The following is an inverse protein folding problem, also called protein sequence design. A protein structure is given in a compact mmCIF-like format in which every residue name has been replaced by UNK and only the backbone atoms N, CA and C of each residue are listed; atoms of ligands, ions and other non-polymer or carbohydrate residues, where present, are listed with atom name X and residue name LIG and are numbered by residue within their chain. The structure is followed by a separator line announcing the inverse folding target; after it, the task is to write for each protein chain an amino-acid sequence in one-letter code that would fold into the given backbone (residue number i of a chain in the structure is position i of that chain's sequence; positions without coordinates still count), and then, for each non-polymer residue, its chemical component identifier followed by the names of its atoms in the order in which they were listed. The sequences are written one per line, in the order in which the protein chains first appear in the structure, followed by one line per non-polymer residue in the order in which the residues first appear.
data_IF_742845823552
#
_entry.id   IF_742845823552
#
_cell.length_a   1.000
_cell.length_b   1.000
_cell.length_c   1.000
_cell.angle_alpha   90.00
_cell.angle_beta   90.00
_cell.angle_gamma   90.00
#
_symmetry.space_group_name_H-M   'P 1'
#
loop_
_entity.id
_entity.type
_entity.pdbx_description
1 polymer ?
#
# COMPACT_ATOMS: atom_id res chain seq x y z
N UNK A 1 6.11 8.42 22.48
CA UNK A 1 5.41 7.38 22.29
C UNK A 1 6.24 6.04 21.13
N UNK A 2 6.39 4.98 21.18
CA UNK A 2 6.81 4.15 20.33
C UNK A 2 6.66 3.98 19.48
N UNK A 3 7.23 4.08 17.75
CA UNK A 3 6.13 3.58 16.88
C UNK A 3 5.77 2.09 16.53
N UNK A 4 4.74 2.02 15.95
CA UNK A 4 4.39 0.48 15.63
C UNK A 4 3.73 0.28 14.02
N UNK A 5 4.28 -0.51 13.68
CA UNK A 5 3.39 -1.11 12.73
C UNK A 5 1.78 -1.52 12.98
N UNK A 6 1.01 -1.22 12.32
CA UNK A 6 -0.13 -1.25 12.78
C UNK A 6 -0.67 -2.25 11.64
N UNK A 7 -1.61 -3.31 11.71
CA UNK A 7 -2.22 -4.30 10.97
C UNK A 7 -3.80 -4.77 11.47
N UNK A 8 -4.78 -3.88 10.84
CA UNK A 8 -6.23 -4.50 10.71
C UNK A 8 -6.58 -5.86 10.64
N UNK A 9 -6.81 -6.90 11.67
CA UNK A 9 -7.56 -8.35 11.55
C UNK A 9 -8.68 -8.18 11.99
N UNK A 10 -9.29 -8.98 10.75
CA UNK A 10 -10.57 -9.46 11.04
C UNK A 10 -10.48 -11.15 10.87
N UNK A 11 -10.23 -12.05 10.39
CA UNK A 11 -9.68 -13.48 10.36
C UNK A 11 -9.68 -13.65 8.81
N UNK A 12 -10.27 -12.65 8.19
CA UNK A 12 -10.62 -13.15 6.56
C UNK A 12 -8.67 -13.69 6.25
N UNK A 13 -8.96 -14.20 4.60
CA UNK A 13 -7.67 -14.60 3.95
C UNK A 13 -6.69 -13.18 3.94
N UNK A 14 -7.44 -12.40 3.33
CA UNK A 14 -6.60 -11.23 3.29
C UNK A 14 -5.90 -10.38 4.28
N UNK A 15 -6.93 -10.72 5.46
CA UNK A 15 -6.52 -10.23 6.42
C UNK A 15 -5.31 -10.83 7.42
N UNK A 16 -5.65 -11.98 7.58
CA UNK A 16 -4.07 -12.80 7.69
C UNK A 16 -2.58 -13.42 6.82
N UNK A 17 -2.82 -12.50 6.04
CA UNK A 17 -1.98 -12.58 4.26
C UNK A 17 -1.23 -10.92 5.08
N UNK A 18 -1.83 -9.74 5.28
CA UNK A 18 -1.36 -8.19 5.81
C UNK A 18 -0.49 -8.42 7.21
N UNK A 19 -1.32 -10.14 7.54
CA UNK A 19 -0.88 -9.85 9.32
C UNK A 19 1.03 -10.40 8.86
N UNK A 20 0.85 -11.25 8.28
CA UNK A 20 2.40 -11.99 7.31
C UNK A 20 3.11 -10.56 7.08
N UNK A 21 2.80 -10.16 6.06
CA UNK A 21 3.51 -8.97 5.16
C UNK A 21 3.82 -7.66 6.34
N UNK A 22 2.70 -7.39 7.42
CA UNK A 22 3.19 -6.37 8.72
C UNK A 22 3.99 -6.75 9.07
N UNK A 23 4.29 -8.23 9.58
CA UNK A 23 5.57 -8.65 10.59
C UNK A 23 6.76 -8.62 10.09
N UNK A 24 6.99 -8.89 8.58
CA UNK A 24 7.65 -8.47 7.43
C UNK A 24 8.29 -7.13 7.37
N UNK A 25 7.89 -6.38 7.24
CA UNK A 25 7.35 -5.12 6.75
C UNK A 25 8.28 -4.15 8.75
N UNK A 26 7.36 -4.82 9.52
CA UNK A 26 8.16 -4.55 11.35
C UNK A 26 9.34 -5.28 11.87
N UNK A 27 10.02 -5.84 11.18
CA UNK A 27 11.27 -6.62 11.00
C UNK A 27 12.41 -5.62 10.28
N UNK A 28 11.95 -5.04 8.65
CA UNK A 28 12.37 -4.38 8.27
C UNK A 28 12.82 -3.07 8.76
N UNK A 29 11.77 -2.72 9.42
CA UNK A 29 11.72 -1.61 10.18
C UNK A 29 11.97 -1.55 11.66
N UNK A 30 12.88 -2.54 12.32
CA UNK A 30 12.66 -2.53 13.76
C UNK A 30 11.85 -2.17 14.59
N UNK A 31 10.33 -2.32 14.41
CA UNK A 31 9.17 -1.99 15.23
C UNK A 31 8.10 -2.80 15.62
N UNK A 32 7.66 -2.84 16.52
CA UNK A 32 7.12 -3.63 16.77
C UNK A 32 5.83 -3.35 15.96
N UNK A 33 5.31 -5.06 15.97
CA UNK A 33 3.73 -5.01 15.30
C UNK A 33 3.05 -4.96 16.59
N UNK A 34 1.54 -4.11 16.09
CA UNK A 34 0.49 -3.96 16.91
C UNK A 34 -0.70 -4.12 15.96
N UNK A 35 -1.52 -5.60 16.24
CA UNK A 35 -2.56 -6.25 15.89
C UNK A 35 -3.79 -5.58 16.64
N UNK A 36 -4.44 -5.20 15.47
CA UNK A 36 -5.92 -4.21 15.50
C UNK A 36 -6.75 -4.90 15.16
N UNK A 37 -8.05 -5.44 16.05
CA UNK A 37 -9.28 -6.01 15.84
C UNK A 37 -10.29 -5.08 16.25
N UNK A 38 -10.97 -4.77 15.54
CA UNK A 38 -12.38 -3.90 15.64
C UNK A 38 -13.61 -4.66 15.64
N UNK A 39 -13.95 -4.74 17.10
CA UNK A 39 -15.72 -5.01 16.98
C UNK A 39 -16.93 -4.07 17.29
N UNK A 40 -17.69 -4.42 15.86
CA UNK A 40 -18.68 -3.54 16.15
C UNK A 40 -20.17 -3.91 16.72
N UNK A 41 -20.25 -3.21 17.52
CA UNK A 41 -21.37 -3.63 18.40
C UNK A 41 -22.55 -3.91 17.46
N UNK A 42 -23.57 -4.89 18.32
CA UNK A 42 -24.40 -5.30 17.61
C UNK A 42 -25.53 -4.36 17.60
N UNK A 43 -26.80 -3.50 17.01
CA UNK A 43 -27.54 -3.04 17.85
C UNK A 43 -28.20 -3.57 18.66
N UNK A 44 -28.81 -2.54 19.49
CA UNK A 44 -30.28 -3.20 20.79
C UNK A 44 -30.81 -4.03 20.25
N UNK A 45 -31.44 -3.81 19.45
CA UNK A 45 -32.70 -4.99 19.23
C UNK A 45 -32.64 -6.14 18.31
N UNK A 46 -31.10 -5.87 17.76
CA UNK A 46 -30.68 -7.59 17.32
C UNK A 46 -29.96 -8.04 18.46
N UNK A 47 -29.26 -7.53 19.68
CA UNK A 47 -28.81 -8.02 20.62
C UNK A 47 -29.51 -8.69 21.51
N UNK A 48 -30.58 -8.05 21.83
CA UNK A 48 -32.19 -8.62 22.90
C UNK A 48 -32.35 -10.33 22.35
N UNK A 49 -32.10 -10.38 20.64
CA UNK A 49 -32.77 -11.73 20.75
C UNK A 49 -32.50 -13.00 21.09
N UNK A 50 -33.07 -13.59 21.58
CA UNK A 50 -32.25 -15.11 22.53
C UNK A 50 -31.34 -16.14 21.59
N UNK A 51 -31.08 -15.27 20.61
CA UNK A 51 -30.53 -16.79 19.72
C UNK A 51 -28.83 -17.06 19.66
N UNK A 52 -28.34 -15.82 20.76
CA UNK A 52 -26.69 -16.35 20.50
C UNK A 52 -26.29 -15.66 22.56
N UNK A 53 -25.89 -16.42 23.09
CA UNK A 53 -25.46 -15.90 24.32
C UNK A 53 -24.34 -15.35 24.09
N UNK A 54 -24.27 -14.47 25.29
CA UNK A 54 -23.44 -13.53 25.11
C UNK A 54 -22.24 -13.95 25.73
N UNK A 55 -22.16 -15.13 26.25
CA UNK A 55 -20.86 -15.52 27.06
C UNK A 55 -19.97 -16.06 25.89
N UNK A 56 -20.90 -16.62 24.43
CA UNK A 56 -20.04 -17.48 23.63
C UNK A 56 -19.63 -16.44 22.44
N UNK A 57 -20.56 -15.53 22.20
CA UNK A 57 -19.72 -14.42 21.17
C UNK A 57 -18.90 -13.62 21.89
N UNK A 58 -18.62 -13.89 22.86
CA UNK A 58 -16.83 -12.61 23.87
C UNK A 58 -16.08 -13.67 23.90
N UNK A 59 -16.22 -14.93 23.86
CA UNK A 59 -15.24 -16.24 23.80
C UNK A 59 -14.35 -16.31 22.28
N UNK A 60 -15.34 -16.04 20.97
CA UNK A 60 -15.19 -16.41 19.87
C UNK A 60 -14.40 -14.80 19.24
N UNK A 61 -14.57 -13.95 19.73
CA UNK A 61 -14.28 -12.60 19.60
C UNK A 61 -12.76 -12.64 19.98
N UNK A 62 -12.36 -12.69 21.39
CA UNK A 62 -11.39 -12.50 21.67
C UNK A 62 -10.10 -13.81 21.27
N UNK A 63 -10.67 -14.72 21.28
CA UNK A 63 -9.86 -15.74 20.84
C UNK A 63 -9.36 -15.91 19.35
N UNK A 64 -9.92 -15.68 18.32
CA UNK A 64 -9.02 -15.33 17.21
C UNK A 64 -8.26 -14.34 17.38
N UNK A 65 -7.97 -12.91 17.10
CA UNK A 65 -6.92 -12.60 17.11
C UNK A 65 -6.00 -13.03 18.41
N UNK A 66 -6.11 -13.34 19.58
CA UNK A 66 -5.10 -13.59 20.40
C UNK A 66 -4.39 -15.24 20.04
N UNK A 67 -5.19 -16.12 18.75
CA UNK A 67 -4.01 -17.22 18.34
C UNK A 67 -3.37 -16.35 17.50
N UNK A 68 -4.40 -15.75 16.51
CA UNK A 68 -3.53 -15.29 15.21
C UNK A 68 -2.62 -14.06 15.78
N UNK A 69 -2.10 -13.40 16.40
CA UNK A 69 -1.15 -12.94 17.29
C UNK A 69 0.18 -13.92 17.80
N UNK A 70 -0.48 -14.56 18.37
CA UNK A 70 0.58 -15.66 18.88
C UNK A 70 1.35 -16.88 18.07
N UNK A 71 0.66 -16.94 16.50
CA UNK A 71 1.01 -17.47 15.28
C UNK A 71 1.92 -16.71 14.84
N UNK A 72 1.58 -15.27 14.37
CA UNK A 72 2.49 -14.30 14.03
C UNK A 72 3.97 -14.65 14.69
N UNK A 73 3.59 -14.23 16.30
CA UNK A 73 5.60 -13.93 17.07
C UNK A 73 5.93 -15.38 16.70
N UNK A 74 5.18 -16.40 16.79
CA UNK A 74 5.93 -17.80 16.67
C UNK A 74 6.83 -18.11 15.26
N UNK A 75 6.21 -17.10 14.55
CA UNK A 75 6.93 -17.31 12.73
C UNK A 75 7.69 -16.07 12.85
N UNK A 76 7.63 -15.37 13.88
CA UNK A 76 8.44 -13.88 13.57
C UNK A 76 8.94 -13.31 14.97
N UNK A 77 10.12 -14.64 15.42
CA UNK A 77 10.58 -13.93 16.79
C UNK A 77 11.37 -12.98 17.25
N UNK A 78 11.58 -11.88 16.02
CA UNK A 78 12.35 -11.14 15.95
C UNK A 78 11.44 -9.71 16.15
N UNK A 79 10.04 -9.96 16.06
CA UNK A 79 9.20 -8.96 16.30
C UNK A 79 8.42 -9.17 17.49
N UNK A 80 8.46 -7.99 18.44
CA UNK A 80 7.21 -7.82 19.47
C UNK A 80 5.74 -7.53 18.91
N UNK A 81 5.03 -8.37 18.79
CA UNK A 81 3.70 -8.30 18.64
C UNK A 81 2.86 -7.98 19.63
N UNK A 82 2.05 -7.04 19.61
CA UNK A 82 1.09 -6.32 20.59
C UNK A 82 -0.27 -6.71 20.02
N UNK A 83 -1.27 -7.04 20.96
CA UNK A 83 -2.85 -7.21 20.22
C UNK A 83 -3.43 -6.33 20.79
N UNK A 84 -4.32 -5.15 20.21
CA UNK A 84 -5.07 -4.20 20.92
C UNK A 84 -6.79 -5.00 20.00
N UNK A 85 -7.92 -4.72 20.91
CA UNK A 85 -9.31 -4.66 20.53
C UNK A 85 -9.69 -3.26 20.88
N UNK A 86 -10.32 -3.15 19.79
CA UNK A 86 -11.17 -1.75 19.92
C UNK A 86 -12.86 -2.35 19.86
N UNK A 87 -13.57 -0.99 19.82
CA UNK A 87 -14.93 -0.80 19.42
C UNK A 87 -15.59 -0.12 18.96
N UNK A 88 -16.14 -0.13 18.02
CA UNK A 88 -17.18 0.80 16.82
C UNK A 88 -16.83 0.51 15.30
N UNK A 89 -17.49 1.71 14.61
CA UNK A 89 -17.18 1.45 13.10
C UNK A 89 -15.08 1.39 12.74
N UNK A 90 -15.36 0.02 11.80
CA UNK A 90 -13.79 -0.54 11.42
C UNK A 90 -13.30 0.50 10.66
N UNK A 91 -13.66 1.54 10.40
CA UNK A 91 -13.23 2.60 9.71
C UNK A 91 -12.89 3.74 10.43
N UNK A 92 -13.48 4.15 11.50
CA UNK A 92 -13.14 5.17 12.22
C UNK A 92 -11.71 4.76 13.13
N UNK A 93 -12.52 3.60 13.60
CA UNK A 93 -11.28 3.21 14.63
C UNK A 93 -10.08 2.46 14.15
N UNK A 94 -10.03 2.03 12.86
CA UNK A 94 -8.76 1.82 12.30
C UNK A 94 -8.15 3.18 11.69
N UNK A 95 -8.74 4.36 11.16
CA UNK A 95 -8.25 5.20 10.66
C UNK A 95 -7.81 5.93 12.08
N UNK A 96 -8.39 5.98 13.13
CA UNK A 96 -7.60 6.53 14.37
C UNK A 96 -6.36 5.61 14.64
N UNK A 97 -6.40 4.46 14.58
CA UNK A 97 -5.01 3.58 15.28
C UNK A 97 -4.44 4.06 14.22
N UNK A 98 -4.36 4.36 13.01
CA UNK A 98 -3.18 4.43 12.05
C UNK A 98 -2.56 5.67 11.98
N UNK A 99 -3.03 6.54 12.96
CA UNK A 99 -2.44 8.12 13.60
C UNK A 99 -1.34 7.70 14.65
N UNK A 100 -1.53 6.44 15.03
CA UNK A 100 -0.43 6.40 16.27
C UNK A 100 0.45 5.60 15.72
N UNK A 101 0.51 4.85 14.40
CA UNK A 101 1.24 3.83 13.87
C UNK A 101 2.17 4.53 12.65
N UNK A 102 3.48 3.97 12.66
CA UNK A 102 4.18 4.45 11.26
C UNK A 102 4.04 4.21 10.22
N UNK A 103 2.50 2.97 10.06
CA UNK A 103 1.95 2.73 8.64
C UNK A 103 0.84 1.50 9.34
N UNK A 104 -0.24 1.77 8.63
CA UNK A 104 -1.26 0.66 8.61
C UNK A 104 -1.60 -0.17 7.84
N UNK A 105 -1.57 -1.40 7.78
CA UNK A 105 -1.93 -2.25 6.86
C UNK A 105 -3.23 -3.05 6.89
N UNK A 106 -3.45 -3.38 5.91
CA UNK A 106 -5.15 -3.68 5.45
C UNK A 106 -5.14 -5.24 4.35
N UNK A 107 -5.96 -5.36 5.09
CA UNK A 107 -6.49 -7.13 3.56
C UNK A 107 -7.04 -6.31 2.37
N UNK A 108 -6.72 -6.35 1.40
CA UNK A 108 -7.98 -6.10 0.42
C UNK A 108 -7.57 -7.49 -0.65
N UNK A 109 -9.36 -7.90 -0.66
CA UNK A 109 -10.04 -8.50 -1.08
C UNK A 109 -9.94 -9.16 -2.81
N UNK A 110 -9.25 -10.34 -3.17
CA UNK A 110 -9.29 -10.84 -3.99
C UNK A 110 -10.27 -11.49 -4.54
N UNK A 111 -11.11 -11.17 -5.76
CA UNK A 111 -11.91 -12.26 -6.63
C UNK A 111 -11.19 -12.94 -7.33
N UNK A 112 -10.59 -14.55 -6.74
CA UNK A 112 -10.27 -15.15 -7.65
C UNK A 112 -10.41 -14.78 -9.09
N UNK A 113 -9.55 -14.98 -9.70
CA UNK A 113 -9.99 -14.64 -11.65
C UNK A 113 -9.73 -13.76 -12.12
N UNK A 114 -9.83 -13.84 -13.65
CA UNK A 114 -9.70 -12.14 -14.55
C UNK A 114 -10.35 -11.25 -14.60
N UNK A 115 -10.94 -10.80 -13.22
CA UNK A 115 -12.84 -9.83 -13.21
C UNK A 115 -11.63 -8.48 -12.58
N UNK A 116 -10.27 -8.44 -12.09
CA UNK A 116 -10.24 -7.22 -11.25
C UNK A 116 -10.70 -7.57 -9.68
N UNK A 117 -9.71 -6.88 -9.05
CA UNK A 117 -9.44 -6.76 -7.71
C UNK A 117 -10.70 -5.89 -6.85
N UNK A 118 -11.15 -6.34 -5.80
CA UNK A 118 -12.25 -4.71 -4.88
C UNK A 118 -11.40 -4.74 -3.39
N UNK A 119 -11.56 -3.35 -3.42
CA UNK A 119 -11.22 -3.07 -2.31
C UNK A 119 -12.27 -3.08 -1.41
N UNK A 120 -12.15 -3.26 -0.11
CA UNK A 120 -13.24 -3.35 0.96
C UNK A 120 -13.64 -1.88 1.11
N UNK A 121 -14.58 -1.56 1.64
CA UNK A 121 -15.29 -0.19 2.07
C UNK A 121 -14.89 0.31 3.37
N UNK A 122 -13.95 -1.04 4.33
CA UNK A 122 -13.08 -0.53 5.30
C UNK A 122 -12.19 -0.15 4.97
N UNK A 123 -11.54 -0.69 4.13
CA UNK A 123 -9.95 -0.71 3.06
C UNK A 123 -10.01 0.64 2.75
N UNK A 124 -11.30 1.26 1.45
CA UNK A 124 -11.46 2.55 1.17
C UNK A 124 -11.46 3.55 2.24
N UNK A 125 -12.45 3.87 2.70
CA UNK A 125 -12.93 4.47 4.24
C UNK A 125 -11.32 4.70 4.85
N UNK A 126 -10.36 4.25 5.45
CA UNK A 126 -9.26 4.42 6.04
C UNK A 126 -8.52 4.98 4.92
N UNK A 127 -7.89 4.47 3.79
CA UNK A 127 -7.10 4.85 2.60
C UNK A 127 -7.62 6.48 2.34
N UNK A 128 -8.89 6.86 2.83
CA UNK A 128 -9.51 8.04 1.96
C UNK A 128 -8.98 9.19 3.37
N UNK A 129 -8.83 8.70 4.86
CA UNK A 129 -8.96 9.91 5.60
C UNK A 129 -8.09 9.46 6.60
N UNK A 130 -6.91 8.17 6.28
CA UNK A 130 -5.83 8.38 7.11
C UNK A 130 -5.02 9.52 7.08
N UNK A 131 -3.86 9.76 8.13
CA UNK A 131 -3.16 11.41 7.87
C UNK A 131 -1.40 10.30 8.04
N UNK A 132 -2.00 8.68 8.00
CA UNK A 132 -0.41 7.69 8.29
C UNK A 132 -0.53 7.15 6.56
N UNK A 133 0.36 6.65 6.38
CA UNK A 133 0.83 6.00 5.00
C UNK A 133 -0.14 4.53 4.86
N UNK A 134 -1.06 3.89 4.22
CA UNK A 134 -1.64 2.83 4.38
C UNK A 134 -1.03 1.61 3.21
N UNK A 135 -0.75 0.66 3.85
CA UNK A 135 -0.78 -0.47 3.12
C UNK A 135 -1.82 -1.48 2.82
N UNK A 136 -2.04 -1.95 1.41
CA UNK A 136 -3.04 -2.84 1.24
C UNK A 136 -2.47 -3.78 0.59
N UNK A 137 -2.89 -5.25 1.49
CA UNK A 137 -2.05 -6.29 0.90
C UNK A 137 -3.05 -7.19 0.38
N UNK A 138 -2.77 -8.14 -0.58
CA UNK A 138 -3.71 -8.89 -1.13
C UNK A 138 -4.02 -10.40 0.04
N UNK A 139 -5.18 -10.95 -0.36
CA UNK A 139 -5.11 -12.52 -0.22
C UNK A 139 -4.23 -13.23 -0.92
N UNK A 140 -3.48 -14.25 0.16
CA UNK A 140 -2.74 -15.57 -0.52
C UNK A 140 -1.36 -14.49 -0.71
N UNK A 141 -0.62 -13.63 -0.61
CA UNK A 141 0.08 -12.65 -0.88
C UNK A 141 1.30 -13.63 0.47
N UNK A 142 2.53 -13.75 -0.35
CA UNK A 142 3.60 -14.56 0.76
C UNK A 142 4.74 -14.22 0.47
N UNK A 143 5.63 -14.42 1.13
CA UNK A 143 7.06 -13.79 1.51
C UNK A 143 7.62 -13.85 -0.35
N UNK A 144 7.48 -15.25 -0.83
CA UNK A 144 7.78 -15.16 -2.12
C UNK A 144 7.71 -14.20 -3.10
N UNK A 145 6.41 -13.79 -3.20
CA UNK A 145 5.74 -12.88 -4.29
C UNK A 145 6.23 -11.09 -4.16
N UNK A 146 7.34 -10.86 -3.02
CA UNK A 146 8.42 -9.99 -2.93
C UNK A 146 9.66 -9.87 -3.61
N UNK A 147 10.08 -11.40 -3.81
CA UNK A 147 11.40 -11.60 -4.12
C UNK A 147 11.29 -12.16 -5.59
N UNK A 148 12.18 -12.35 -6.17
CA UNK A 148 12.68 -12.36 -7.12
C UNK A 148 12.64 -14.00 -7.59
N UNK A 149 12.08 -14.48 -8.65
CA UNK A 149 12.34 -16.19 -8.97
C UNK A 149 13.47 -16.81 -8.46
N UNK A 150 13.93 -18.25 -8.00
CA UNK A 150 15.17 -18.66 -7.86
C UNK A 150 15.54 -18.59 -9.61
N UNK A 151 17.06 -19.40 -9.81
CA UNK A 151 16.94 -19.56 -11.14
C UNK A 151 16.58 -20.69 -12.23
N UNK A 152 15.57 -21.44 -11.32
CA UNK A 152 14.97 -22.60 -11.50
C UNK A 152 13.31 -21.88 -12.41
N UNK A 153 13.32 -20.88 -11.61
CA UNK A 153 11.71 -20.21 -12.17
C UNK A 153 10.61 -20.53 -10.51
N UNK A 154 11.16 -20.83 -9.54
CA UNK A 154 10.31 -21.41 -8.55
C UNK A 154 10.54 -20.04 -7.50
N UNK A 155 9.16 -19.25 -7.11
CA UNK A 155 8.74 -18.89 -5.88
C UNK A 155 9.63 -18.90 -4.80
N UNK A 156 10.74 -17.96 -4.70
CA UNK A 156 11.58 -18.06 -3.15
C UNK A 156 11.64 -16.85 -2.48
N UNK A 157 11.51 -16.65 -0.89
CA UNK A 157 11.82 -15.85 -0.49
C UNK A 157 13.30 -15.47 0.04
N UNK A 158 14.11 -16.43 -0.28
CA UNK A 158 15.54 -16.49 -0.10
C UNK A 158 16.75 -15.38 -0.86
N UNK A 159 15.62 -15.07 -2.51
CA UNK A 159 16.29 -14.28 -3.29
C UNK A 159 16.38 -12.85 -2.99
N UNK A 160 16.86 -11.76 -3.60
CA UNK A 160 17.06 -10.33 -3.57
C UNK A 160 15.28 -10.13 -3.86
N UNK A 161 14.62 -8.93 -3.25
CA UNK A 161 13.48 -8.36 -3.41
C UNK A 161 13.39 -7.98 -4.66
N UNK A 162 12.66 -8.02 -5.06
CA UNK A 162 11.69 -7.13 -6.53
C UNK A 162 11.87 -5.63 -6.54
N UNK A 163 12.08 -4.92 -7.44
CA UNK A 163 12.29 -3.65 -7.39
C UNK A 163 10.59 -2.93 -6.33
N UNK A 164 11.00 -1.49 -5.70
CA UNK A 164 10.28 -0.85 -5.40
C UNK A 164 9.53 0.31 -6.45
N UNK A 165 8.26 0.47 -6.67
CA UNK A 165 7.62 1.54 -7.82
C UNK A 165 7.41 2.30 -7.50
N UNK A 166 7.39 3.58 -7.55
CA UNK A 166 6.90 4.76 -7.61
C UNK A 166 6.17 5.29 -8.70
N UNK A 167 4.77 5.59 -7.87
CA UNK A 167 4.09 6.38 -9.34
C UNK A 167 4.42 7.82 -8.46
N UNK A 168 4.67 8.67 -9.80
CA UNK A 168 5.30 10.01 -9.61
C UNK A 168 4.49 10.84 -10.48
N UNK A 169 4.12 12.15 -9.80
CA UNK A 169 3.31 13.32 -10.78
C UNK A 169 4.50 14.24 -10.33
N UNK A 170 5.48 14.34 -11.88
CA UNK A 170 6.06 15.73 -11.55
C UNK A 170 6.03 17.17 -11.21
N UNK A 171 4.32 17.39 -11.99
CA UNK A 171 4.39 18.30 -11.51
C UNK A 171 3.74 19.43 -10.16
N UNK A 172 3.56 18.21 -9.30
CA UNK A 172 3.52 18.45 -7.95
C UNK A 172 3.85 17.33 -6.99
N UNK A 173 5.35 17.66 -7.37
CA UNK A 173 6.23 16.58 -6.66
C UNK A 173 5.74 17.11 -4.88
N UNK A 174 6.03 15.48 -4.49
CA UNK A 174 6.20 15.30 -2.71
C UNK A 174 6.88 15.30 -2.31
N UNK A 175 7.99 15.71 -1.51
CA UNK A 175 8.88 15.01 -0.77
C UNK A 175 8.68 14.27 0.53
N UNK A 176 7.34 13.87 0.92
CA UNK A 176 6.59 12.64 1.96
C UNK A 176 6.66 11.50 0.92
N UNK A 177 5.83 11.43 -0.50
CA UNK A 177 5.96 10.14 -1.14
C UNK A 177 6.86 9.86 -1.44
N UNK A 178 7.81 10.62 -2.43
CA UNK A 178 9.36 10.16 -2.49
C UNK A 178 10.17 9.44 -1.34
N UNK A 179 9.95 10.21 0.00
CA UNK A 179 11.11 9.49 0.80
C UNK A 179 10.80 8.90 1.27
N UNK A 180 8.83 8.21 1.36
CA UNK A 180 8.61 6.65 1.71
C UNK A 180 9.29 5.67 0.93
N UNK A 181 9.18 6.18 -0.51
CA UNK A 181 9.72 5.23 -1.08
C UNK A 181 11.66 4.98 -1.47
N UNK A 182 12.32 5.75 -1.34
CA UNK A 182 13.42 5.52 -1.44
C UNK A 182 14.05 4.79 0.18
N UNK A 183 12.51 5.22 1.43
CA UNK A 183 12.96 4.44 2.52
C UNK A 183 12.76 2.87 2.70
N UNK A 184 11.74 2.67 2.01
CA UNK A 184 10.93 1.21 1.29
C UNK A 184 12.11 0.42 0.32
N UNK A 185 12.57 1.32 -0.61
CA UNK A 185 13.77 0.31 -1.27
C UNK A 185 15.39 0.19 -0.75
N UNK A 186 15.63 0.95 0.46
CA UNK A 186 16.94 1.19 1.21
C UNK A 186 16.61 0.17 2.09
N UNK A 187 15.61 -0.20 3.09
CA UNK A 187 15.49 -1.17 3.75
C UNK A 187 15.55 -2.51 3.44
N UNK A 188 14.92 -2.82 2.25
CA UNK A 188 15.04 -3.76 1.29
C UNK A 188 16.03 -4.29 0.64
N UNK A 189 17.14 -3.42 0.77
CA UNK A 189 18.06 -3.18 -0.20
C UNK A 189 17.55 -3.60 -1.70
N UNK A 190 17.36 -2.85 -2.13
CA UNK A 190 16.43 -2.74 -3.69
C UNK A 190 16.64 -1.62 -4.23
N UNK A 191 16.12 -1.95 -5.92
CA UNK A 191 16.20 -0.77 -6.59
C UNK A 191 14.99 -0.01 -6.44
N UNK A 192 15.08 1.17 -6.64
CA UNK A 192 13.52 2.22 -6.95
C UNK A 192 13.11 2.41 -8.23
N UNK A 193 12.26 1.56 -9.30
CA UNK A 193 11.42 2.17 -10.76
C UNK A 193 10.85 3.20 -10.34
N UNK A 194 11.04 4.40 -10.82
CA UNK A 194 10.10 5.60 -10.73
C UNK A 194 9.31 5.78 -11.72
N UNK A 195 8.07 5.84 -11.76
CA UNK A 195 7.00 5.62 -13.23
C UNK A 195 6.04 7.14 -13.35
N UNK A 196 6.53 7.88 -14.18
CA UNK A 196 6.06 9.27 -14.40
C UNK A 196 4.92 8.86 -16.10
N UNK A 197 3.93 9.05 -15.84
CA UNK A 197 3.38 9.10 -17.33
C UNK A 197 3.11 10.64 -17.65
N UNK A 198 2.82 10.88 -18.78
CA UNK A 198 2.75 12.36 -19.42
C UNK A 198 2.15 12.17 -20.21
N UNK A 199 1.01 13.10 -20.73
CA UNK A 199 0.13 13.35 -22.09
C UNK A 199 0.23 14.68 -22.62
N UNK A 200 0.43 14.88 -23.97
CA UNK A 200 0.69 16.12 -24.35
C UNK A 200 -0.80 17.02 -24.91
N UNK A 201 -1.03 17.91 -24.25
CA UNK A 201 -2.21 19.07 -23.71
C UNK A 201 -3.36 18.42 -25.10
N UNK A 202 -4.70 18.60 -24.64
CA UNK A 202 -5.72 18.01 -25.58
C UNK A 202 -5.31 18.49 -27.04
N UNK A 203 -5.07 19.77 -27.08
CA UNK A 203 -5.55 21.05 -28.33
C UNK A 203 -4.26 20.66 -28.97
N UNK A 204 -3.48 19.64 -28.52
CA UNK A 204 -2.49 18.82 -29.84
C UNK A 204 -3.04 17.48 -30.37
N UNK A 205 -4.18 16.59 -29.71
CA UNK A 205 -4.76 16.14 -30.55
C UNK A 205 -6.28 16.05 -30.97
N UNK A 206 -6.33 17.48 -31.51
CA UNK A 206 -7.52 18.23 -32.01
C UNK A 206 -6.33 18.40 -33.24
N UNK A 207 -5.08 18.87 -33.35
CA UNK A 207 -4.86 20.42 -34.54
C UNK A 207 -3.95 19.88 -35.55
N UNK A 208 -2.76 19.06 -35.41
CA UNK A 208 -1.24 18.50 -35.81
C UNK A 208 -1.12 17.40 -35.97
N UNK A 209 -1.21 16.91 -37.54
CA UNK A 209 -0.04 15.28 -37.79
C UNK A 209 0.66 15.25 -36.73
N UNK A 210 0.79 14.16 -36.20
CA UNK A 210 1.49 13.58 -34.96
C UNK A 210 2.98 13.68 -35.48
N UNK A 211 3.70 14.64 -35.26
CA UNK A 211 5.25 15.47 -34.89
C UNK A 211 5.84 14.19 -34.49
N UNK A 212 6.41 13.57 -35.07
CA UNK A 212 7.47 12.60 -34.28
C UNK A 212 8.87 13.76 -33.52
N UNK A 213 9.57 14.42 -34.59
CA UNK A 213 10.53 15.76 -33.67
C UNK A 213 9.64 16.26 -32.76
N UNK A 214 8.30 16.73 -32.58
CA UNK A 214 7.66 17.20 -31.47
C UNK A 214 7.47 16.14 -30.30
N UNK A 215 7.19 14.98 -30.50
CA UNK A 215 6.59 14.16 -29.36
C UNK A 215 8.04 14.16 -28.55
N UNK A 216 9.44 13.54 -29.14
CA UNK A 216 10.74 13.18 -28.86
C UNK A 216 11.35 14.27 -28.15
N UNK A 217 10.62 15.54 -28.22
CA UNK A 217 10.87 16.66 -27.58
C UNK A 217 10.64 16.93 -26.34
N UNK A 218 9.46 16.14 -26.11
CA UNK A 218 8.41 16.87 -25.26
C UNK A 218 9.22 15.36 -24.15
N UNK A 219 8.78 14.22 -24.92
CA UNK A 219 9.41 13.17 -23.77
C UNK A 219 10.65 13.13 -23.03
N UNK A 220 11.91 14.41 -23.82
CA UNK A 220 13.18 14.36 -23.46
C UNK A 220 12.69 15.39 -22.26
N UNK A 221 11.90 16.44 -22.43
CA UNK A 221 11.53 17.21 -21.26
C UNK A 221 11.41 16.36 -20.38
N UNK A 222 10.01 15.93 -20.19
CA UNK A 222 9.56 14.84 -19.49
C UNK A 222 10.83 14.28 -18.70
N UNK A 223 11.45 13.76 -19.43
CA UNK A 223 12.66 12.99 -18.56
C UNK A 223 13.48 13.85 -17.60
N UNK A 224 13.72 14.95 -18.20
CA UNK A 224 14.83 15.92 -17.59
C UNK A 224 13.78 15.87 -16.62
N UNK A 225 12.62 16.88 -16.33
CA UNK A 225 12.01 17.09 -15.35
C UNK A 225 11.77 16.16 -13.98
N UNK A 226 11.42 14.71 -14.48
CA UNK A 226 11.61 13.35 -13.25
C UNK A 226 12.90 13.58 -12.76
N UNK A 227 14.37 13.92 -13.34
CA UNK A 227 15.58 13.50 -13.69
C UNK A 227 16.15 15.16 -12.35
N UNK A 228 15.18 15.88 -12.49
CA UNK A 228 15.84 16.96 -11.81
C UNK A 228 15.16 16.60 -10.01
N UNK A 229 13.64 16.52 -10.52
CA UNK A 229 13.01 16.17 -9.04
C UNK A 229 13.59 14.96 -7.96
N UNK A 230 14.34 13.86 -8.78
CA UNK A 230 14.80 12.77 -7.85
C UNK A 230 16.50 12.95 -7.95
N UNK A 231 17.05 14.08 -8.39
CA UNK A 231 18.59 14.44 -8.17
C UNK A 231 18.57 14.54 -6.50
N UNK A 232 17.95 15.38 -5.51
CA UNK A 232 18.23 15.68 -4.50
C UNK A 232 17.97 13.91 -3.70
N UNK A 233 17.20 13.37 -3.99
CA UNK A 233 16.98 12.10 -3.36
C UNK A 233 18.42 10.88 -3.60
N UNK A 234 18.60 11.34 -4.88
CA UNK A 234 19.89 10.41 -5.34
C UNK A 234 20.81 10.55 -4.20
N UNK A 235 21.23 12.05 -4.10
CA UNK A 235 22.34 12.29 -3.07
C UNK A 235 22.05 11.88 -2.01
N UNK A 236 20.47 12.27 -0.81
CA UNK A 236 19.99 11.50 0.02
C UNK A 236 20.73 10.13 0.52
N UNK A 237 20.11 9.29 -0.98
CA UNK A 237 19.90 8.01 -0.33
C UNK A 237 21.08 7.28 -1.98
N UNK A 238 21.99 7.26 -1.88
CA UNK A 238 23.33 7.01 -2.42
C UNK A 238 23.41 5.17 -2.81
N UNK A 239 22.86 4.39 -2.05
CA UNK A 239 22.86 2.93 -2.30
C UNK A 239 21.73 2.54 -2.81
N UNK A 240 20.58 2.98 -3.14
CA UNK A 240 19.39 3.22 -3.87
C UNK A 240 19.57 3.13 -5.23
N UNK A 241 19.78 2.43 -5.82
CA UNK A 241 19.57 2.36 -7.52
C UNK A 241 18.25 3.10 -8.16
N UNK A 242 18.14 3.92 -8.83
CA UNK A 242 16.73 4.79 -9.87
C UNK A 242 16.60 4.11 -10.72
N UNK A 243 15.85 3.38 -10.96
CA UNK A 243 15.44 3.26 -12.92
C UNK A 243 14.47 4.79 -13.05
N UNK A 244 14.61 5.63 -13.81
CA UNK A 244 13.53 6.17 -14.22
C UNK A 244 12.71 5.99 -15.50
N UNK A 245 11.17 5.60 -15.66
CA UNK A 245 11.00 5.40 -16.76
C UNK A 245 9.57 6.73 -16.93
N UNK A 246 10.16 7.49 -17.93
CA UNK A 246 8.90 9.03 -18.23
C UNK A 246 8.72 8.21 -19.35
N UNK A 247 6.81 7.79 -19.17
CA UNK A 247 6.08 6.93 -20.55
C UNK A 247 5.34 7.77 -21.03
N UNK A 248 4.57 7.50 -22.66
CA UNK A 248 3.77 8.75 -22.88
C UNK A 248 2.08 7.85 -22.36
N UNK A 249 1.57 8.44 -22.38
CA UNK A 249 -0.01 7.52 -21.88
C UNK A 249 -0.25 7.69 -20.69
N UNK A 250 -1.80 6.70 -20.09
CA UNK A 250 -1.98 7.06 -18.83
C UNK A 250 -1.19 6.70 -17.92
N UNK A 251 -0.96 7.37 -16.72
CA UNK A 251 -0.13 6.74 -15.44
C UNK A 251 -0.53 5.62 -14.83
N UNK A 252 -1.75 5.73 -14.82
CA UNK A 252 -2.52 4.34 -14.12
C UNK A 252 -2.14 2.72 -14.65
N UNK A 253 -2.44 3.06 -16.01
CA UNK A 253 -1.50 2.19 -16.86
C UNK A 253 -0.43 1.36 -16.31
N UNK A 254 0.42 2.72 -16.63
CA UNK A 254 1.86 2.43 -16.51
C UNK A 254 2.28 1.70 -15.07
N UNK A 255 1.62 2.11 -14.11
CA UNK A 255 2.01 2.13 -12.66
C UNK A 255 1.47 0.52 -12.24
N UNK A 256 0.45 0.23 -13.04
CA UNK A 256 -0.10 -0.68 -13.20
C UNK A 256 0.78 -2.45 -13.71
N UNK A 257 1.42 -1.73 -15.03
CA UNK A 257 1.97 -2.41 -15.61
C UNK A 257 3.21 -2.85 -14.73
N UNK A 258 4.13 -1.72 -14.18
CA UNK A 258 5.33 -1.74 -12.97
C UNK A 258 4.95 -2.35 -12.48
N UNK A 259 3.57 -2.91 -12.12
CA UNK A 259 3.51 -3.73 -10.63
C UNK A 259 3.72 -5.20 -10.43
N UNK A 260 3.46 -5.62 -11.68
CA UNK A 260 3.66 -6.91 -12.14
C UNK A 260 5.49 -7.56 -11.47
N UNK A 261 6.55 -6.62 -11.74
CA UNK A 261 7.73 -6.87 -11.44
C UNK A 261 7.88 -6.08 -9.78
N UNK A 262 6.98 -5.61 -9.12
CA UNK A 262 7.69 -5.02 -7.74
C UNK A 262 7.23 -5.74 -6.86
N UNK A 263 8.24 -5.80 -5.59
CA UNK A 263 7.74 -6.07 -4.13
C UNK A 263 6.73 -5.07 -3.30
N UNK A 264 6.89 -3.85 -3.75
CA UNK A 264 5.76 -3.10 -3.41
C UNK A 264 5.44 -1.86 -3.67
N UNK A 265 4.25 -1.50 -4.39
CA UNK A 265 4.28 -0.11 -5.22
C UNK A 265 3.51 0.82 -4.37
N UNK A 266 4.35 1.89 -4.59
CA UNK A 266 3.69 3.05 -3.85
C UNK A 266 3.61 4.21 -4.58
N UNK A 267 2.24 4.77 -4.27
CA UNK A 267 1.47 5.91 -4.65
C UNK A 267 1.08 6.95 -3.60
N UNK A 268 0.91 7.96 -3.84
CA UNK A 268 0.16 9.72 -3.54
C UNK A 268 -1.28 9.36 -3.11
N UNK A 269 -1.33 9.58 -1.99
CA UNK A 269 -2.85 10.41 -1.72
C UNK A 269 -2.72 12.12 -1.46
N UNK A 270 -3.20 12.63 -2.80
CA UNK A 270 -3.52 14.33 -2.17
C UNK A 270 -4.46 14.75 -0.91
N UNK A 271 -4.19 14.97 0.32
CA UNK A 271 -5.08 15.47 1.24
C UNK A 271 -5.89 16.62 1.24
N UNK A 272 -7.26 16.77 0.17
CA UNK A 272 -7.41 17.90 -0.18
C UNK A 272 -8.83 18.06 0.87
N UNK A 273 -8.37 19.38 1.33
CA UNK A 273 -9.69 19.90 2.59
C UNK A 273 -11.09 20.47 1.55
N UNK A 274 -11.36 19.44 0.68
CA UNK A 274 -12.97 19.94 0.30
C UNK A 274 -14.09 19.69 0.88
N UNK A 275 -15.23 20.33 0.99
CA UNK A 275 -16.53 20.23 1.63
C UNK A 275 -17.04 18.82 0.38
N UNK A 276 -16.24 18.19 -0.31
CA UNK A 276 -17.31 17.10 -1.18
C UNK A 276 -16.63 15.92 -0.96
N UNK A 277 -15.55 15.73 0.55
CA UNK A 277 -15.20 14.57 0.82
C UNK A 277 -13.81 14.13 0.19
N UNK A 278 -13.67 13.07 0.87
CA UNK A 278 -12.09 12.61 1.29
C UNK A 278 -12.10 11.89 -0.15
N UNK A 279 -11.15 11.79 -1.12
CA UNK A 279 -11.20 11.54 -2.91
C UNK A 279 -9.54 10.95 -2.68
N UNK A 280 -9.27 9.75 -3.46
CA UNK A 280 -8.36 8.53 -3.61
C UNK A 280 -7.52 8.98 -4.80
N UNK A 281 -7.81 9.44 -5.51
CA UNK A 281 -7.17 9.88 -7.03
C UNK A 281 -7.77 8.67 -8.19
N UNK A 282 -7.85 9.23 -9.19
CA UNK A 282 -8.15 7.89 -10.21
C UNK A 282 -6.56 7.31 -10.25
N UNK A 283 -5.43 7.55 -10.37
CA UNK A 283 -4.14 6.83 -10.54
C UNK A 283 -4.21 5.39 -9.58
N UNK A 284 -4.57 6.30 -7.97
CA UNK A 284 -4.18 5.61 -6.85
C UNK A 284 -5.48 4.29 -6.67
N UNK A 285 -6.63 4.68 -7.09
CA UNK A 285 -7.56 4.32 -7.45
C UNK A 285 -7.68 2.76 -8.27
N UNK A 286 -6.94 3.18 -9.68
CA UNK A 286 -6.54 1.95 -10.52
C UNK A 286 -5.60 1.24 -9.53
N UNK A 287 -4.34 1.56 -9.57
CA UNK A 287 -3.45 0.86 -8.91
C UNK A 287 -4.03 -0.04 -8.07
N UNK A 288 -5.18 0.37 -6.53
CA UNK A 288 -5.42 -0.30 -5.97
C UNK A 288 -6.44 -1.74 -5.87
N UNK A 289 -6.73 -1.20 -7.53
CA UNK A 289 -8.03 -2.11 -7.76
C UNK A 289 -7.12 -3.32 -9.04
N UNK A 290 -5.94 -2.84 -9.36
CA UNK A 290 -5.22 -3.71 -10.16
C UNK A 290 -3.69 -4.21 -10.09
N UNK A 291 -3.21 -3.64 -9.10
CA UNK A 291 -2.10 -4.08 -8.79
C UNK A 291 -1.93 -5.40 -7.87
N UNK A 292 -1.06 -6.49 -8.41
CA UNK A 292 -0.57 -7.66 -7.75
C UNK A 292 0.25 -7.53 -6.69
N UNK A 293 1.10 -6.92 -6.58
CA UNK A 293 1.75 -5.85 -5.54
C UNK A 293 1.11 -5.63 -4.22
N UNK A 294 1.13 -5.74 -2.97
CA UNK A 294 0.97 -4.56 -2.08
C UNK A 294 1.26 -2.95 -2.57
N UNK A 295 0.37 -2.69 -2.20
CA UNK A 295 0.14 -1.35 -2.32
C UNK A 295 0.40 0.04 -1.20
N UNK A 296 1.33 0.50 -1.04
CA UNK A 296 1.65 1.99 0.04
C UNK A 296 0.97 2.89 -0.87
N UNK A 297 -0.16 3.47 0.23
CA UNK A 297 -1.02 4.78 -0.52
C UNK A 297 -0.51 5.78 0.58
N UNK A 298 0.53 6.53 -0.03
CA UNK A 298 0.83 7.52 0.96
C UNK A 298 0.45 8.82 1.31
N UNK A 299 -0.26 9.40 2.24
CA UNK A 299 -1.46 10.89 2.13
C UNK A 299 -0.11 12.15 2.08
N UNK A 300 -0.84 12.80 1.05
CA UNK A 300 0.52 14.04 1.01
C UNK A 300 -0.34 15.15 0.47
N UNK A 301 0.67 16.55 0.84
CA UNK A 301 -0.47 18.01 0.59
C UNK A 301 -0.93 18.26 -0.74
#
# INVERSE_FOLDING_TARGET
MTRTIAVGLDGSLESRAAAEWAAREAELRDLPLKIVHVWEPVPEPMAQAPLLGVETQQHWTERIPREAARGIALRHPGVQVISEQLTGYPGDALAKAAKEAELLVLGSRGLGGIGGFMVGSVSLSVVAHSDRPVVLVRALETAADEHEPDPAGIPSAATPFRPVVLGLDTQHPDDTLIEFAFDAARRRATSLTVVHAWNPPPYYAYGTPANPALHEALATADAQALAEVLRPWRAKFPDVKVTEESRYGSPSVHVVDAAAGASLVVVGRRVRRSPLGAHIGHVTHAVLHHSTAPVAVVPHA
#
